data_IF_989506776321
#
_entry.id   IF_989506776321
#
_cell.length_a   1.000
_cell.length_b   1.000
_cell.length_c   1.000
_cell.angle_alpha   90.00
_cell.angle_beta   90.00
_cell.angle_gamma   90.00
#
_symmetry.space_group_name_H-M   'P 1'
#
loop_
_entity.id
_entity.type
_entity.pdbx_description
1 polymer ?
#
# COMPACT_ATOMS: atom_id res chain seq x y z
N UNK A 1 -4.12 14.28 -12.49
CA UNK A 1 -3.04 13.39 -12.48
C UNK A 1 -3.79 12.27 -11.44
N UNK A 2 -4.15 11.14 -12.01
CA UNK A 2 -4.31 9.78 -11.31
C UNK A 2 -3.34 9.14 -11.07
N UNK A 3 -2.74 9.24 -9.80
CA UNK A 3 -1.79 8.91 -9.36
C UNK A 3 -1.05 6.88 -9.33
N UNK A 4 -2.40 6.49 -9.23
CA UNK A 4 -2.83 5.04 -9.59
C UNK A 4 -3.00 3.76 -8.43
N UNK A 5 -2.69 5.15 -7.29
CA UNK A 5 -3.14 4.46 -5.72
C UNK A 5 -4.49 4.35 -5.66
N UNK A 6 -4.88 3.41 -5.08
CA UNK A 6 -6.02 3.00 -4.05
C UNK A 6 -6.06 3.45 -2.76
N UNK A 7 -6.79 3.85 -2.35
CA UNK A 7 -7.26 3.70 -0.99
C UNK A 7 -7.66 2.36 -0.31
N UNK A 8 -6.83 1.72 0.25
CA UNK A 8 -7.43 0.56 1.02
C UNK A 8 -7.62 0.61 2.07
N UNK A 9 -7.75 1.82 2.91
CA UNK A 9 -7.94 1.87 4.34
C UNK A 9 -8.04 3.28 4.64
N UNK A 10 -9.24 3.56 5.28
CA UNK A 10 -9.35 5.37 5.50
C UNK A 10 -9.95 4.86 7.24
N UNK A 11 -9.91 5.69 7.93
CA UNK A 11 -9.73 5.36 9.56
C UNK A 11 -9.76 7.32 9.70
N UNK A 12 -10.98 7.84 9.88
CA UNK A 12 -11.36 9.35 10.33
C UNK A 12 -11.38 9.07 11.81
N UNK A 13 -11.38 8.23 12.39
CA UNK A 13 -11.30 8.40 14.37
C UNK A 13 -9.56 8.27 14.24
N UNK A 14 -8.90 7.69 13.99
CA UNK A 14 -7.87 7.61 14.16
C UNK A 14 -6.65 8.47 13.81
N UNK A 15 -7.15 9.23 12.48
CA UNK A 15 -6.85 10.19 11.44
C UNK A 15 -5.53 9.38 10.50
N UNK A 16 -6.14 8.21 9.90
CA UNK A 16 -4.83 7.28 9.21
C UNK A 16 -5.25 6.91 8.50
N UNK A 17 -4.80 6.71 7.05
CA UNK A 17 -4.69 6.35 5.98
C UNK A 17 -3.89 5.59 4.81
N UNK A 18 -4.33 4.59 4.47
CA UNK A 18 -3.71 3.83 3.89
C UNK A 18 -3.97 3.61 2.33
N UNK A 19 -2.98 4.08 1.40
CA UNK A 19 -2.61 3.74 0.05
C UNK A 19 -2.24 2.38 -0.68
N UNK A 20 -2.70 2.24 -1.70
CA UNK A 20 -1.79 1.00 -1.92
C UNK A 20 -1.34 1.27 -3.81
N UNK A 21 -0.36 1.09 -3.99
CA UNK A 21 -0.43 1.05 -5.69
C UNK A 21 0.74 -0.26 -6.30
N UNK A 22 -0.21 -0.82 -6.90
CA UNK A 22 0.10 -2.27 -7.69
C UNK A 22 0.57 -2.22 -8.91
N UNK A 23 1.64 -2.76 -9.14
CA UNK A 23 2.79 -3.05 -10.40
C UNK A 23 2.99 -4.73 -10.98
N UNK A 24 2.32 -4.79 -11.70
CA UNK A 24 2.49 -6.12 -12.62
C UNK A 24 4.08 -6.40 -12.73
N UNK A 25 3.87 -7.55 -12.08
CA UNK A 25 5.36 -8.11 -12.56
C UNK A 25 5.41 -9.65 -13.09
N UNK A 26 5.28 -10.07 -14.28
CA UNK A 26 4.46 -11.93 -14.63
C UNK A 26 3.76 -11.99 -14.00
N UNK A 27 4.10 -13.07 -13.24
CA UNK A 27 2.93 -14.12 -12.53
C UNK A 27 2.83 -13.64 -11.19
N UNK A 28 2.98 -12.44 -10.74
CA UNK A 28 2.97 -11.38 -9.64
C UNK A 28 2.96 -10.34 -9.48
N UNK A 29 2.74 -9.52 -8.39
CA UNK A 29 2.04 -8.28 -8.11
C UNK A 29 3.50 -7.63 -7.48
N UNK A 30 3.57 -6.52 -7.81
CA UNK A 30 4.70 -6.14 -6.48
C UNK A 30 3.36 -5.20 -6.09
N UNK A 31 3.12 -4.81 -4.44
CA UNK A 31 2.56 -4.11 -4.30
C UNK A 31 3.12 -3.08 -3.24
N UNK A 32 3.00 -1.62 -3.55
CA UNK A 32 3.60 -0.47 -2.53
C UNK A 32 2.58 -0.05 -1.83
N UNK A 33 2.50 -0.23 -0.33
CA UNK A 33 1.56 0.57 0.73
C UNK A 33 2.24 1.42 1.21
N UNK A 34 1.53 2.71 0.96
CA UNK A 34 1.70 3.84 1.75
C UNK A 34 0.94 4.08 3.13
N UNK A 35 1.51 3.95 4.20
CA UNK A 35 0.16 4.18 5.48
C UNK A 35 0.72 6.04 5.84
N UNK A 36 -0.52 6.38 6.13
CA UNK A 36 -0.40 7.46 7.01
C UNK A 36 -0.69 7.71 8.49
N UNK A 37 -0.19 8.78 9.59
CA UNK A 37 -1.24 8.95 10.43
C UNK A 37 -0.48 10.14 11.12
N UNK A 38 -2.02 11.01 11.79
CA UNK A 38 -1.78 12.36 12.20
C UNK A 38 -2.36 12.11 13.49
N UNK A 39 -1.72 12.66 13.77
CA UNK A 39 -1.64 12.95 15.89
C UNK A 39 -1.81 14.47 16.11
N UNK A 40 -2.97 14.95 16.72
CA UNK A 40 -2.86 16.04 17.07
C UNK A 40 -2.13 16.00 18.39
N UNK A 41 -0.67 17.26 18.47
CA UNK A 41 -0.25 17.45 19.42
C UNK A 41 -0.53 19.01 20.43
N UNK A 42 -1.57 19.39 19.33
CA UNK A 42 -1.65 20.60 20.59
C UNK A 42 -3.08 21.30 19.87
N UNK A 43 -3.48 22.47 20.17
CA UNK A 43 -4.67 23.21 19.95
C UNK A 43 -4.51 23.27 18.25
N UNK A 44 -3.56 23.51 17.51
CA UNK A 44 -2.96 24.26 16.35
C UNK A 44 -1.65 23.25 15.87
N UNK A 45 -1.28 21.93 16.64
CA UNK A 45 -0.06 21.20 15.99
C UNK A 45 -0.81 19.48 15.69
N UNK A 46 -0.38 19.45 14.84
CA UNK A 46 -0.70 17.45 14.52
C UNK A 46 1.06 17.25 14.26
N UNK A 47 1.53 16.02 14.02
CA UNK A 47 2.71 15.37 13.76
C UNK A 47 2.07 14.37 12.73
N UNK A 48 2.26 14.33 11.45
CA UNK A 48 2.27 13.53 10.75
C UNK A 48 3.31 12.28 10.11
N UNK A 49 2.66 11.21 10.62
CA UNK A 49 3.69 9.70 10.45
C UNK A 49 3.36 9.26 9.16
N UNK A 50 4.30 8.41 8.58
CA UNK A 50 4.41 8.33 6.88
C UNK A 50 5.39 6.92 7.28
N UNK A 51 4.88 5.81 6.65
CA UNK A 51 5.75 4.57 6.39
C UNK A 51 5.21 3.87 5.00
N UNK A 52 6.30 3.40 4.24
CA UNK A 52 5.71 2.75 3.18
C UNK A 52 6.58 1.17 3.18
N UNK A 53 5.75 0.38 2.86
CA UNK A 53 6.71 -0.89 2.61
C UNK A 53 5.89 -1.02 0.86
N UNK A 54 6.72 -2.04 0.73
CA UNK A 54 7.30 -2.68 -0.65
C UNK A 54 6.68 -4.31 -0.14
N UNK A 55 5.49 -4.94 -0.71
CA UNK A 55 5.53 -6.61 -0.64
C UNK A 55 5.29 -7.17 -2.08
N UNK A 56 5.92 -8.42 -2.17
CA UNK A 56 5.62 -9.15 -3.16
C UNK A 56 4.56 -10.33 -2.86
N UNK A 57 3.34 -10.78 -3.82
CA UNK A 57 2.21 -10.94 -3.84
C UNK A 57 2.65 -12.38 -5.11
N UNK A 58 2.33 -13.50 -4.39
CA UNK A 58 2.61 -14.41 -5.66
C UNK A 58 1.42 -15.51 -5.85
N UNK A 59 0.79 -15.55 -7.18
CA UNK A 59 -0.31 -16.26 -6.93
C UNK A 59 0.17 -17.25 -7.44
N UNK A 60 -0.57 -18.64 -6.45
CA UNK A 60 -0.29 -19.93 -6.32
C UNK A 60 -1.37 -20.41 -6.53
N UNK A 61 -1.63 -21.24 -7.77
CA UNK A 61 -2.47 -22.48 -7.95
C UNK A 61 -2.47 -23.29 -7.44
N UNK A 62 -3.21 -24.01 -6.58
CA UNK A 62 -3.22 -25.79 -6.35
C UNK A 62 -4.26 -25.77 -7.41
N UNK A 63 -4.26 -27.15 -7.92
CA UNK A 63 -5.31 -27.97 -9.05
C UNK A 63 -5.13 -29.04 -7.99
N UNK A 64 -6.50 -29.45 -7.82
CA UNK A 64 -7.27 -30.41 -7.11
C UNK A 64 -7.54 -31.38 -7.66
N UNK A 65 -6.74 -32.92 -7.99
CA UNK A 65 -7.08 -34.14 -8.62
C UNK A 65 -8.12 -34.89 -8.36
N UNK A 66 -9.04 -35.51 -8.90
CA UNK A 66 -9.47 -36.86 -8.33
C UNK A 66 -8.38 -37.96 -7.68
N UNK A 67 -9.20 -38.86 -6.90
CA UNK A 67 -8.34 -39.99 -6.30
C UNK A 67 -7.56 -41.14 -7.17
N UNK A 68 -7.74 -40.55 -8.06
CA UNK A 68 -6.75 -41.05 -9.73
C UNK A 68 -6.08 -40.87 -10.13
N UNK A 69 -5.93 -39.06 -10.25
CA UNK A 69 -4.70 -38.51 -10.58
C UNK A 69 -5.30 -37.90 -11.63
N UNK A 70 -6.12 -38.15 -13.11
CA UNK A 70 -6.59 -38.06 -14.14
C UNK A 70 -7.19 -37.32 -14.67
N UNK A 71 -8.25 -36.24 -13.44
CA UNK A 71 -8.89 -35.06 -13.94
C UNK A 71 -8.75 -34.11 -12.99
N UNK A 72 -8.31 -33.29 -13.64
CA UNK A 72 -8.14 -31.46 -12.97
C UNK A 72 -10.00 -31.62 -12.48
N UNK A 73 -10.22 -31.58 -11.14
CA UNK A 73 -11.80 -31.05 -10.65
C UNK A 73 -11.55 -29.37 -10.12
N UNK A 74 -10.42 -28.82 -9.69
CA UNK A 74 -11.21 -27.71 -9.75
C UNK A 74 -9.29 -27.02 -9.82
N UNK A 75 -9.13 -25.18 -9.70
CA UNK A 75 -8.30 -24.74 -9.23
C UNK A 75 -8.24 -23.62 -8.11
N UNK A 76 -7.77 -23.79 -7.13
CA UNK A 76 -7.61 -22.43 -6.20
C UNK A 76 -6.89 -21.69 -6.26
N UNK A 77 -6.66 -20.30 -6.59
CA UNK A 77 -5.92 -19.24 -6.91
C UNK A 77 -5.58 -18.29 -5.00
N UNK A 78 -4.90 -19.18 -4.95
CA UNK A 78 -4.39 -18.13 -3.50
C UNK A 78 -3.12 -17.11 -3.48
N UNK A 79 -3.31 -15.36 -3.09
CA UNK A 79 -2.06 -14.59 -3.42
C UNK A 79 -1.74 -15.20 -1.92
N UNK A 80 -0.44 -15.37 -2.07
CA UNK A 80 0.46 -15.34 -1.02
C UNK A 80 1.79 -14.34 -0.78
N UNK A 81 1.69 -13.86 0.33
CA UNK A 81 2.52 -12.45 0.27
C UNK A 81 3.86 -13.31 0.69
N UNK A 82 5.05 -12.72 -0.32
CA UNK A 82 6.49 -13.82 0.04
C UNK A 82 7.28 -13.08 0.13
N UNK A 83 7.29 -11.60 0.05
CA UNK A 83 8.43 -11.27 0.77
C UNK A 83 7.65 -9.57 1.14
N UNK A 84 8.29 -8.83 1.93
CA UNK A 84 8.24 -7.69 2.58
C UNK A 84 9.33 -7.03 2.94
N UNK A 85 9.65 -5.43 2.53
CA UNK A 85 10.56 -4.88 2.95
C UNK A 85 10.26 -3.49 2.86
N UNK A 86 10.88 -2.83 3.95
CA UNK A 86 10.40 -1.42 4.25
C UNK A 86 11.24 -0.66 3.37
N UNK A 87 10.46 0.33 2.39
CA UNK A 87 11.22 1.41 2.09
C UNK A 87 12.47 2.47 2.40
N UNK A 88 13.08 2.52 2.21
CA UNK A 88 14.67 3.18 2.58
C UNK A 88 14.76 4.32 2.23
N UNK A 89 13.90 4.19 1.21
CA UNK A 89 14.29 6.11 0.21
C UNK A 89 14.06 6.91 0.66
N UNK A 90 14.97 7.52 1.19
CA UNK A 90 15.25 9.00 1.65
C UNK A 90 14.67 10.22 0.75
N UNK A 91 14.59 10.13 -0.68
CA UNK A 91 14.35 11.04 -1.32
C UNK A 91 12.71 10.76 -1.36
N UNK A 92 11.91 9.74 -1.57
CA UNK A 92 10.60 9.61 -1.84
C UNK A 92 9.86 9.96 -0.74
N UNK A 93 10.52 9.88 0.77
CA UNK A 93 9.91 10.72 1.78
C UNK A 93 9.70 12.19 1.95
N UNK A 94 11.22 12.90 1.14
CA UNK A 94 11.39 13.82 1.13
C UNK A 94 10.39 14.88 0.50
N UNK A 95 10.30 14.27 -0.75
CA UNK A 95 9.15 14.02 -1.84
C UNK A 95 7.67 14.22 -1.14
N UNK A 96 7.67 13.29 -0.51
CA UNK A 96 6.58 13.11 0.07
C UNK A 96 5.76 14.19 1.22
N UNK A 97 6.83 14.95 1.80
CA UNK A 97 5.96 15.84 3.17
C UNK A 97 6.62 16.95 1.88
N UNK A 98 7.53 17.42 1.34
CA UNK A 98 7.17 18.71 0.25
C UNK A 98 5.93 18.57 -0.33
N UNK A 99 5.39 17.73 -0.74
CA UNK A 99 3.61 17.90 -1.07
C UNK A 99 3.29 17.84 -0.37
N UNK A 100 3.25 17.75 0.87
CA UNK A 100 2.22 17.72 2.12
C UNK A 100 2.43 19.50 2.59
N UNK A 101 3.38 19.90 2.27
CA UNK A 101 3.90 21.44 2.89
C UNK A 101 3.07 22.01 1.55
N UNK A 102 3.60 21.75 0.27
CA UNK A 102 2.94 22.77 -0.66
C UNK A 102 1.34 22.63 -0.51
N UNK A 103 0.57 21.82 -0.47
CA UNK A 103 -0.84 21.41 -0.47
C UNK A 103 -1.53 21.89 0.73
N UNK A 104 -0.97 21.80 2.41
CA UNK A 104 -0.98 23.06 3.44
C UNK A 104 -0.91 25.00 3.06
N UNK A 105 0.37 24.88 2.12
CA UNK A 105 0.29 26.15 1.38
C UNK A 105 -1.03 26.76 1.04
N UNK A 106 -1.31 26.05 0.09
CA UNK A 106 -2.64 26.36 -0.98
C UNK A 106 -3.61 26.43 -0.02
N UNK A 107 -4.14 25.67 1.11
CA UNK A 107 -5.38 25.81 1.72
C UNK A 107 -5.12 26.45 2.57
N UNK A 108 -4.13 27.41 3.23
CA UNK A 108 -3.79 28.16 4.13
C UNK A 108 -3.79 29.54 3.68
N UNK A 109 -3.87 29.39 2.41
CA UNK A 109 -3.64 31.11 1.15
C UNK A 109 -2.03 31.74 1.52
N UNK A 110 -1.33 31.04 1.62
CA UNK A 110 -0.01 31.35 2.33
C UNK A 110 0.80 30.82 0.91
#
# INVERSE_FOLDING_TARGET
MSQNFRIEKEDLQTKSFTAARYFEDGKGSIVLTVNVNVIATGKYNATVYTSAVQHVEKVRTKIDRTFLGLIPVGSEATKVKQEEKTVEDTEFYKKFFEAIEKEIKILTGK
#
